data_IF_467531183782
#
_entry.id   IF_467531183782
#
_cell.length_a   1.000
_cell.length_b   1.000
_cell.length_c   1.000
_cell.angle_alpha   90.00
_cell.angle_beta   90.00
_cell.angle_gamma   90.00
#
_symmetry.space_group_name_H-M   'P 1'
#
loop_
_entity.id
_entity.type
_entity.pdbx_description
1 polymer ?
#
# COMPACT_ATOMS: atom_id res chain seq x y z
N UNK A 1 21.52 5.03 -23.50
CA UNK A 1 21.26 4.65 -21.62
C UNK A 1 20.59 3.02 -22.11
N UNK A 2 20.46 2.08 -21.15
CA UNK A 2 20.12 1.15 -20.86
C UNK A 2 19.89 0.92 -19.81
N UNK A 3 18.25 1.10 -20.20
CA UNK A 3 17.34 1.23 -18.97
C UNK A 3 17.54 0.09 -18.10
N UNK A 4 17.14 0.26 -16.45
CA UNK A 4 17.21 -1.01 -15.65
C UNK A 4 15.80 -1.51 -16.01
N UNK A 5 15.66 -2.86 -16.04
CA UNK A 5 14.27 -3.55 -16.43
C UNK A 5 13.16 -3.64 -14.97
N UNK A 6 14.13 -3.31 -13.76
CA UNK A 6 13.52 -3.25 -12.74
C UNK A 6 13.01 -1.74 -12.26
N UNK A 7 13.85 -0.85 -12.73
CA UNK A 7 13.04 0.52 -12.68
C UNK A 7 11.90 0.36 -13.70
N UNK A 8 12.34 -0.19 -14.67
CA UNK A 8 11.09 0.29 -15.85
C UNK A 8 9.40 -0.42 -15.50
N UNK A 9 9.74 -1.91 -15.30
CA UNK A 9 8.58 -2.23 -14.43
C UNK A 9 8.10 -1.65 -12.97
N UNK A 10 9.07 -1.33 -12.19
CA UNK A 10 8.14 -0.44 -11.44
C UNK A 10 7.99 0.52 -11.59
N UNK A 11 8.39 1.51 -12.44
CA UNK A 11 7.69 2.67 -13.00
C UNK A 11 6.73 2.07 -14.07
N UNK A 12 6.61 1.80 -14.65
CA UNK A 12 5.32 1.09 -15.33
C UNK A 12 4.10 1.01 -14.68
N UNK A 13 4.37 0.23 -13.60
CA UNK A 13 2.82 -0.13 -12.54
C UNK A 13 3.19 0.96 -11.72
N UNK A 14 3.70 1.91 -11.39
CA UNK A 14 3.66 3.09 -10.91
C UNK A 14 2.81 4.61 -11.77
N UNK A 15 3.36 4.55 -12.43
CA UNK A 15 2.13 5.33 -13.63
C UNK A 15 0.97 4.51 -14.32
N UNK A 16 0.92 3.16 -14.00
CA UNK A 16 -0.52 2.74 -13.92
C UNK A 16 -1.43 2.97 -12.94
N UNK A 17 -0.92 2.92 -11.52
CA UNK A 17 -1.73 2.95 -10.18
C UNK A 17 -1.97 4.45 -10.42
N UNK A 18 -0.93 5.20 -11.05
CA UNK A 18 -2.06 7.08 -11.05
C UNK A 18 -2.53 7.26 -11.98
N UNK A 19 -2.46 6.30 -13.17
CA UNK A 19 -3.38 6.37 -14.26
C UNK A 19 -4.77 6.05 -13.66
N UNK A 20 -5.06 4.67 -13.20
CA UNK A 20 -6.73 4.30 -12.14
C UNK A 20 -6.94 5.09 -11.06
N UNK A 21 -5.77 6.02 -10.53
CA UNK A 21 -6.44 7.07 -9.73
C UNK A 21 -7.14 8.16 -10.16
N UNK A 22 -6.35 8.63 -11.27
CA UNK A 22 -7.08 9.66 -11.80
C UNK A 22 -9.01 9.40 -12.92
N UNK A 23 -8.61 8.08 -13.18
CA UNK A 23 -9.63 7.60 -13.63
C UNK A 23 -10.93 7.18 -13.23
N UNK A 24 -10.67 6.92 -11.79
CA UNK A 24 -11.70 6.75 -10.70
C UNK A 24 -11.95 8.20 -9.83
N UNK A 25 -11.39 9.03 -10.26
CA UNK A 25 -11.83 10.54 -10.23
C UNK A 25 -12.83 11.37 -10.58
N UNK A 26 -12.97 10.26 -12.09
CA UNK A 26 -14.05 10.50 -13.08
C UNK A 26 -15.60 10.34 -12.55
N UNK A 27 -16.52 11.33 -12.81
CA UNK A 27 -17.85 11.01 -12.67
C UNK A 27 -18.90 9.89 -13.14
N UNK A 28 -19.04 9.10 -12.62
CA UNK A 28 -19.39 7.67 -13.87
C UNK A 28 -18.79 6.68 -14.35
N UNK A 29 -17.29 6.99 -13.77
CA UNK A 29 -16.56 6.11 -14.79
C UNK A 29 -16.46 4.50 -13.93
N UNK A 30 -15.97 3.78 -15.44
CA UNK A 30 -16.66 1.90 -15.33
C UNK A 30 -15.73 1.67 -14.05
N UNK A 31 -14.53 2.33 -13.65
CA UNK A 31 -13.68 1.68 -12.61
C UNK A 31 -14.37 2.10 -11.36
N UNK A 32 -15.29 3.31 -11.31
CA UNK A 32 -16.00 3.47 -10.19
C UNK A 32 -17.05 2.33 -9.79
N UNK A 33 -17.49 1.99 -10.84
CA UNK A 33 -18.78 0.37 -11.24
C UNK A 33 -17.64 -1.01 -10.34
N UNK A 34 -16.19 -1.08 -11.45
CA UNK A 34 -15.65 -2.41 -11.06
C UNK A 34 -15.25 -2.40 -9.32
N UNK A 35 -14.85 -1.53 -8.65
CA UNK A 35 -14.76 -1.37 -7.24
C UNK A 35 -15.87 -1.25 -6.76
N UNK A 36 -17.21 -1.20 -7.08
CA UNK A 36 -18.07 -1.85 -6.44
C UNK A 36 -18.64 0.27 -5.65
N UNK A 37 -18.13 1.22 -5.89
CA UNK A 37 -18.15 2.35 -5.30
C UNK A 37 -19.90 2.91 -6.29
N UNK A 38 -20.84 3.44 -5.56
CA UNK A 38 -22.03 4.11 -5.48
C UNK A 38 -21.47 5.00 -6.79
N UNK A 39 -22.47 5.00 -8.05
CA UNK A 39 -22.02 6.30 -8.72
C UNK A 39 -22.62 8.00 -7.98
N UNK A 40 -22.83 7.66 -7.14
CA UNK A 40 -22.61 9.23 -6.41
C UNK A 40 -21.93 9.30 -5.12
N UNK A 41 -21.12 8.18 -4.76
CA UNK A 41 -20.08 8.36 -3.59
C UNK A 41 -18.71 8.97 -3.97
N UNK A 42 -18.65 10.27 -4.04
CA UNK A 42 -17.48 10.96 -4.41
C UNK A 42 -16.40 10.79 -3.13
N UNK A 43 -16.92 10.53 -2.00
CA UNK A 43 -15.95 10.46 -0.64
C UNK A 43 -14.59 8.99 -0.78
N UNK A 44 -15.63 7.71 -1.16
CA UNK A 44 -14.88 6.74 -1.25
C UNK A 44 -14.13 6.56 -2.84
N UNK A 45 -14.56 7.49 -3.57
CA UNK A 45 -13.50 7.54 -5.22
C UNK A 45 -12.85 8.27 -4.77
N UNK A 46 -12.67 9.08 -3.76
CA UNK A 46 -11.50 10.34 -3.72
C UNK A 46 -10.55 9.64 -2.54
N UNK A 47 -11.07 8.99 -1.85
CA UNK A 47 -9.87 8.21 -0.75
C UNK A 47 -9.02 6.47 -1.51
N UNK A 48 -10.00 6.11 -2.72
CA UNK A 48 -9.66 5.06 -3.58
C UNK A 48 -8.65 5.94 -4.14
N UNK A 49 -9.03 6.97 -4.93
CA UNK A 49 -7.83 7.68 -5.94
C UNK A 49 -6.62 8.40 -5.05
N UNK A 50 -7.03 8.48 -3.83
CA UNK A 50 -5.82 8.76 -2.86
C UNK A 50 -5.06 7.41 -2.47
N UNK A 51 -5.20 6.49 -2.21
CA UNK A 51 -4.67 5.50 -2.00
C UNK A 51 -4.08 4.31 -3.45
N UNK A 52 -4.43 5.09 -4.63
CA UNK A 52 -3.59 4.50 -5.49
C UNK A 52 -2.65 5.59 -5.84
N UNK A 53 -3.09 6.68 -5.74
CA UNK A 53 -2.25 7.85 -6.07
C UNK A 53 -0.96 7.75 -5.41
N UNK A 54 -1.04 7.59 -3.98
CA UNK A 54 0.26 6.84 -2.79
C UNK A 54 1.43 6.45 -3.50
N UNK A 55 0.45 4.91 -3.50
CA UNK A 55 1.18 4.32 -4.15
C UNK A 55 1.64 4.56 -5.29
N UNK A 56 1.24 4.41 -6.59
CA UNK A 56 1.73 4.77 -7.63
C UNK A 56 2.63 5.96 -7.64
N UNK A 57 2.26 7.04 -6.71
CA UNK A 57 3.86 8.04 -6.57
C UNK A 57 5.29 7.33 -5.91
N UNK A 58 4.78 6.81 -4.78
CA UNK A 58 6.12 5.66 -4.41
C UNK A 58 6.69 5.03 -5.04
N UNK A 59 6.16 4.02 -5.71
CA UNK A 59 6.75 3.29 -7.19
C UNK A 59 7.43 3.97 -8.03
N UNK A 60 7.14 5.28 -8.47
CA UNK A 60 7.71 5.98 -9.17
C UNK A 60 9.10 6.66 -8.54
N UNK A 61 9.21 6.95 -7.16
CA UNK A 61 9.76 7.55 -6.61
C UNK A 61 10.96 6.52 -6.16
N UNK A 62 10.80 4.93 -6.27
CA UNK A 62 11.53 3.56 -6.38
C UNK A 62 12.59 3.81 -6.97
N UNK A 63 11.59 3.50 -8.70
CA UNK A 63 11.97 3.41 -9.72
C UNK A 63 13.05 5.11 -9.92
N UNK A 64 12.70 6.08 -9.81
CA UNK A 64 13.66 7.59 -9.90
C UNK A 64 15.02 6.73 -8.92
N UNK A 65 14.93 6.53 -8.00
CA UNK A 65 16.17 5.90 -6.79
C UNK A 65 16.78 4.91 -7.27
N UNK A 66 16.27 4.28 -8.01
CA UNK A 66 16.84 2.96 -8.60
C UNK A 66 17.81 3.22 -9.89
N UNK A 67 17.33 4.45 -11.11
CA UNK A 67 17.82 4.97 -11.86
C UNK A 67 19.17 6.47 -11.73
N UNK A 68 18.91 6.50 -10.19
CA UNK A 68 20.38 7.45 -9.45
C UNK A 68 21.10 6.53 -8.95
N UNK A 69 20.47 5.32 -9.27
CA UNK A 69 21.85 4.06 -7.92
C UNK A 69 22.16 4.62 -6.49
N UNK A 70 20.82 5.23 -6.29
CA UNK A 70 20.87 5.53 -4.74
C UNK A 70 20.83 3.83 -3.88
N UNK A 71 22.08 3.64 -2.75
CA UNK A 71 22.55 2.67 -1.79
C UNK A 71 20.92 1.91 -1.51
N UNK A 72 21.10 0.81 -1.94
CA UNK A 72 19.89 -0.28 -1.93
C UNK A 72 19.25 -0.29 -0.60
N UNK A 73 20.10 -0.36 0.09
CA UNK A 73 19.72 -0.72 2.07
C UNK A 73 19.16 0.68 2.47
N UNK A 74 19.56 2.05 2.08
CA UNK A 74 18.70 3.16 2.25
C UNK A 74 17.25 2.95 1.47
N UNK A 75 17.17 3.12 0.62
CA UNK A 75 15.92 3.02 -0.59
C UNK A 75 14.92 1.64 -0.03
N UNK A 76 15.30 0.53 0.35
CA UNK A 76 14.27 -0.53 1.14
C UNK A 76 14.25 -0.21 2.41
N UNK A 77 14.78 0.85 3.15
CA UNK A 77 14.77 0.75 4.69
C UNK A 77 13.63 1.47 4.48
N UNK A 78 13.73 2.84 4.00
CA UNK A 78 13.14 3.82 3.59
C UNK A 78 11.39 3.78 3.38
N UNK A 79 11.74 2.80 2.51
CA UNK A 79 10.25 2.41 1.64
C UNK A 79 9.55 1.70 2.48
N UNK A 80 10.45 0.75 3.36
CA UNK A 80 9.84 -0.11 4.53
C UNK A 80 9.22 0.77 5.57
N UNK A 81 9.95 2.17 6.08
CA UNK A 81 9.58 2.59 7.24
C UNK A 81 8.32 3.47 6.81
N UNK A 82 8.15 4.01 5.62
CA UNK A 82 7.48 4.81 4.52
C UNK A 82 5.71 3.91 4.34
N UNK A 83 5.79 2.86 4.19
CA UNK A 83 5.03 1.67 4.34
C UNK A 83 4.29 1.53 5.40
N UNK A 84 5.05 1.02 6.43
CA UNK A 84 4.95 0.75 8.12
C UNK A 84 4.47 1.82 8.41
N UNK A 85 4.52 2.97 8.44
CA UNK A 85 4.20 4.21 8.81
C UNK A 85 2.38 4.65 8.51
N UNK A 86 2.29 4.38 6.74
CA UNK A 86 1.21 5.03 5.95
C UNK A 86 0.38 3.59 7.02
N UNK A 87 0.65 2.17 6.91
CA UNK A 87 -0.50 1.32 7.20
C UNK A 87 -0.76 1.90 8.98
N UNK A 88 -0.12 1.75 9.36
CA UNK A 88 -0.57 2.35 10.70
C UNK A 88 -1.06 3.70 11.05
N UNK A 89 -1.52 4.73 10.28
CA UNK A 89 -1.74 5.96 10.13
C UNK A 89 -3.26 5.66 9.87
N UNK A 90 -3.60 4.95 8.65
CA UNK A 90 -4.56 4.60 7.65
C UNK A 90 -5.34 3.95 8.79
N UNK A 91 -4.66 2.58 9.33
CA UNK A 91 -5.27 1.98 10.22
C UNK A 91 -5.66 2.41 11.82
N UNK A 92 -5.02 3.64 12.45
CA UNK A 92 -5.54 4.24 13.50
C UNK A 92 -6.46 5.28 13.09
N UNK A 93 -6.83 5.78 12.13
CA UNK A 93 -7.43 6.69 11.23
C UNK A 93 -8.98 5.97 10.88
N UNK A 94 -9.08 5.10 10.47
CA UNK A 94 -9.90 4.11 10.34
C UNK A 94 -10.80 3.47 11.92
N UNK A 95 -9.58 3.03 13.32
CA UNK A 95 -9.72 2.41 13.93
C UNK A 95 -10.77 3.39 14.89
N UNK A 96 -9.94 4.61 14.52
CA UNK A 96 -10.05 6.08 15.69
C UNK A 96 -11.37 6.70 15.37
N UNK A 97 -11.55 7.26 13.96
CA UNK A 97 -12.27 7.72 13.87
C UNK A 97 -13.52 7.64 12.81
N UNK A 98 -13.23 6.37 12.71
CA UNK A 98 -14.55 5.44 11.71
C UNK A 98 -14.00 6.23 10.13
N UNK A 99 -13.32 6.18 9.42
CA UNK A 99 -12.50 6.81 8.71
C UNK A 99 -12.38 5.68 7.53
N UNK A 100 -13.76 4.86 7.50
CA UNK A 100 -14.12 3.22 6.46
C UNK A 100 -13.76 3.64 5.37
N UNK A 101 -13.82 5.19 4.49
CA UNK A 101 -13.92 5.50 2.99
C UNK A 101 -12.24 5.36 3.03
N UNK A 102 -11.33 5.29 3.63
CA UNK A 102 -9.62 5.13 3.56
C UNK A 102 -9.48 3.58 2.83
N UNK A 103 -10.66 2.38 3.41
CA UNK A 103 -10.33 1.45 3.25
C UNK A 103 -10.55 1.25 1.08
N UNK A 104 -10.36 0.88 0.58
CA UNK A 104 -10.35 0.67 -0.86
C UNK A 104 -11.83 -0.78 -1.10
N UNK A 105 -12.22 -1.11 0.22
CA UNK A 105 -13.62 -2.03 0.22
C UNK A 105 -14.49 -1.17 0.32
N UNK A 106 -15.30 -1.44 -0.23
CA UNK A 106 -16.46 -0.87 -0.59
C UNK A 106 -17.71 -1.41 0.60
N UNK A 107 -18.71 -0.41 1.32
CA UNK A 107 -19.68 -0.80 1.89
C UNK A 107 -19.27 -1.39 3.56
N UNK A 108 -18.09 -1.59 4.01
CA UNK A 108 -17.69 -1.94 5.30
C UNK A 108 -18.70 -1.59 6.46
N UNK A 109 -19.13 -2.55 6.92
CA UNK A 109 -19.59 -1.85 8.49
C UNK A 109 -18.37 -1.36 9.57
N UNK A 110 -19.25 -0.95 10.70
CA UNK A 110 -18.05 -0.31 11.85
C UNK A 110 -17.42 -1.27 12.40
N UNK A 111 -18.23 -2.43 12.42
CA UNK A 111 -17.27 -3.68 13.31
C UNK A 111 -15.89 -4.01 12.50
N UNK A 112 -16.39 -4.52 11.14
CA UNK A 112 -15.30 -5.22 10.04
C UNK A 112 -14.38 -3.95 9.99
N UNK A 113 -14.97 -2.31 9.41
CA UNK A 113 -14.27 -1.36 9.28
C UNK A 113 -12.68 -1.13 10.67
N UNK A 114 -13.28 -1.50 11.99
CA UNK A 114 -12.26 -1.49 13.17
C UNK A 114 -11.25 -2.55 13.01
N UNK A 115 -11.62 -3.58 12.48
CA UNK A 115 -11.04 -5.01 12.61
C UNK A 115 -10.36 -4.81 11.35
N UNK A 116 -10.48 -4.19 10.22
CA UNK A 116 -9.44 -4.14 9.13
C UNK A 116 -8.59 -2.95 9.31
N UNK A 117 -8.96 -1.60 9.90
CA UNK A 117 -8.04 -1.08 10.64
C UNK A 117 -6.92 -1.64 11.92
N UNK A 118 -7.20 -2.73 12.18
CA UNK A 118 -5.97 -3.35 13.19
C UNK A 118 -5.40 -3.91 12.26
N UNK A 119 -5.98 -4.84 11.48
CA UNK A 119 -5.11 -5.99 10.12
C UNK A 119 -4.40 -4.80 9.81
N UNK A 120 -4.55 -3.49 9.09
CA UNK A 120 -3.73 -2.80 8.61
C UNK A 120 -2.44 -2.03 9.45
N UNK A 121 -2.72 -1.89 10.92
CA UNK A 121 -1.74 -1.21 11.62
C UNK A 121 -0.82 -2.59 12.23
N UNK A 122 -1.55 -3.74 12.15
CA UNK A 122 -0.57 -5.25 12.36
C UNK A 122 0.12 -5.22 10.89
N UNK A 123 -0.19 -5.47 9.84
CA UNK A 123 0.71 -5.54 8.65
C UNK A 123 1.79 -4.17 8.78
N UNK A 124 1.71 -2.92 9.29
CA UNK A 124 2.54 -1.92 9.10
C UNK A 124 4.05 -2.36 10.10
N UNK A 125 3.14 -2.84 11.44
CA UNK A 125 3.90 -3.79 12.14
C UNK A 125 4.90 -4.89 11.92
N UNK A 126 4.17 -5.98 11.16
CA UNK A 126 4.74 -6.65 10.72
C UNK A 126 6.01 -7.02 9.65
N UNK A 127 5.82 -5.75 9.26
CA UNK A 127 7.12 -5.27 8.18
C UNK A 127 8.32 -4.76 8.76
N UNK A 128 8.08 -4.28 9.69
CA UNK A 128 9.29 -3.00 10.67
C UNK A 128 10.60 -3.99 10.74
N UNK A 129 10.83 -5.32 11.13
CA UNK A 129 11.68 -6.06 11.52
C UNK A 129 12.76 -6.04 10.03
N UNK A 130 11.93 -6.01 8.60
CA UNK A 130 12.65 -6.32 7.40
C UNK A 130 13.46 -4.77 7.32
N UNK A 131 13.27 -3.49 8.19
CA UNK A 131 13.62 -2.07 7.69
C UNK A 131 15.21 -2.55 8.62
N UNK A 132 15.08 -3.11 9.41
CA UNK A 132 16.18 -3.38 10.77
C UNK A 132 17.19 -3.99 9.65
N UNK A 133 16.12 -5.68 9.53
CA UNK A 133 17.42 -6.73 8.52
C UNK A 133 17.80 -6.66 7.13
N UNK A 134 17.47 -5.83 6.79
CA UNK A 134 17.92 -4.76 5.11
C UNK A 134 19.26 -4.00 5.51
N UNK A 135 18.66 -2.70 6.71
CA UNK A 135 19.90 -1.99 7.25
C UNK A 135 21.07 -2.47 8.20
N UNK A 136 20.56 -3.88 8.75
CA UNK A 136 22.04 -4.23 9.46
C UNK A 136 22.38 -5.40 8.21
N UNK A 137 22.22 -5.81 6.88
CA UNK A 137 22.61 -6.29 6.20
C UNK A 137 22.82 -8.04 6.67
N UNK A 138 21.30 -8.47 7.28
CA UNK A 138 21.27 -9.90 7.47
C UNK A 138 21.97 -10.78 5.82
N UNK A 139 21.17 -11.71 6.76
CA UNK A 139 21.07 -13.23 5.50
C UNK A 139 20.12 -12.77 4.50
N UNK A 140 20.31 -13.18 3.26
CA UNK A 140 19.37 -12.91 2.67
C UNK A 140 17.80 -13.77 2.72
N UNK A 141 18.45 -15.09 3.08
CA UNK A 141 17.86 -16.15 3.25
C UNK A 141 16.32 -16.19 4.64
N UNK A 142 17.01 -14.91 5.57
CA UNK A 142 15.84 -14.71 6.81
C UNK A 142 15.21 -13.19 6.04
N UNK A 143 15.70 -12.47 5.07
CA UNK A 143 14.97 -11.17 4.80
C UNK A 143 14.02 -12.02 3.92
N UNK A 144 13.95 -13.06 2.91
CA UNK A 144 12.84 -13.57 2.52
C UNK A 144 12.27 -14.28 3.45
N UNK A 145 12.70 -14.75 4.70
CA UNK A 145 11.82 -15.92 5.45
C UNK A 145 10.91 -14.50 6.28
N UNK A 146 10.99 -13.35 6.67
CA UNK A 146 10.44 -12.12 7.22
C UNK A 146 9.89 -11.62 6.64
N UNK A 147 9.95 -11.30 4.88
CA UNK A 147 8.93 -10.73 3.87
C UNK A 147 8.70 -11.37 3.71
N UNK A 148 7.87 -12.89 3.44
CA UNK A 148 7.08 -14.09 3.62
C UNK A 148 6.30 -14.19 4.31
N UNK A 149 6.87 -14.25 5.66
CA UNK A 149 6.21 -14.50 6.90
C UNK A 149 5.25 -13.40 7.14
N UNK A 150 6.00 -11.75 6.79
CA UNK A 150 4.56 -10.69 7.59
C UNK A 150 3.63 -10.52 5.80
N UNK A 151 4.20 -11.09 4.85
CA UNK A 151 3.32 -11.11 3.88
C UNK A 151 1.70 -11.91 4.20
N UNK A 152 2.43 -13.13 4.67
CA UNK A 152 0.75 -14.15 4.74
C UNK A 152 0.78 -13.89 6.07
N UNK A 153 1.04 -13.59 7.27
CA UNK A 153 0.73 -13.08 8.31
C UNK A 153 -0.61 -11.84 7.77
N UNK A 154 -0.30 -10.82 7.27
CA UNK A 154 -1.08 -9.57 6.82
C UNK A 154 -1.84 -10.22 6.09
N UNK A 155 -1.81 -10.65 5.39
CA UNK A 155 -3.55 -11.47 4.40
C UNK A 155 -4.13 -12.50 5.15
N UNK A 156 -3.99 -13.24 6.25
CA UNK A 156 -4.19 -13.75 7.27
C UNK A 156 -4.91 -12.90 7.95
N UNK A 157 -4.53 -11.88 8.66
CA UNK A 157 -4.88 -10.95 9.49
C UNK A 157 -6.34 -10.29 8.28
N UNK A 158 -6.07 -9.66 7.46
CA UNK A 158 -6.89 -9.34 6.80
C UNK A 158 -8.39 -10.41 6.18
N UNK A 159 -7.73 -11.37 5.75
CA UNK A 159 -9.23 -12.58 5.82
C UNK A 159 -9.33 -12.78 6.96
N UNK A 160 -9.21 -12.95 8.09
CA UNK A 160 -9.67 -12.75 9.71
C UNK A 160 -10.73 -11.29 9.87
N UNK A 161 -10.41 -10.23 9.44
CA UNK A 161 -10.76 -8.94 9.82
C UNK A 161 -12.51 -8.66 8.94
N UNK A 162 -12.32 -10.47 7.45
CA UNK A 162 -13.37 -9.80 6.74
C UNK A 162 -14.64 -10.93 7.92
N UNK A 163 -14.03 -11.93 8.97
CA UNK A 163 -15.39 -12.95 9.54
C UNK A 163 -15.80 -12.55 10.52
#
# INVERSE_FOLDING_TARGET
MVVDPGAAIVGLVGVGCLALALASLRHGSWIRRAYGTGPVDDTSARANALVMGVAGASMLAVAVAIDLELPERAVGTAAILGTSALCIGVGWAVRRYDRRDLLTTPNVDRETGKRLGTAAMLCGVLVLPLAGALWLEVDAGLVVLLATGAGLASLLSIGIAYR
#
